data_IF_465901130061
#
_entry.id   IF_465901130061
#
_cell.length_a   1.000
_cell.length_b   1.000
_cell.length_c   1.000
_cell.angle_alpha   90.00
_cell.angle_beta   90.00
_cell.angle_gamma   90.00
#
_symmetry.space_group_name_H-M   'P 1'
#
loop_
_entity.id
_entity.type
_entity.pdbx_description
1 polymer ?
#
# COMPACT_ATOMS: atom_id res chain seq x y z
N UNK A 1 20.67 -14.07 9.76
CA UNK A 1 19.34 -14.30 8.69
C UNK A 1 19.60 -14.26 7.53
N UNK A 2 20.74 -13.07 6.74
CA UNK A 2 20.81 -13.31 5.11
C UNK A 2 21.73 -14.13 4.49
N UNK A 3 22.71 -15.33 5.39
CA UNK A 3 23.16 -16.37 4.60
C UNK A 3 21.73 -17.33 3.91
N UNK A 4 21.00 -17.08 5.20
CA UNK A 4 19.65 -18.41 4.94
C UNK A 4 18.99 -17.80 3.88
N UNK A 5 18.52 -16.31 3.41
CA UNK A 5 17.83 -15.83 2.20
C UNK A 5 18.84 -16.27 1.25
N UNK A 6 20.43 -16.22 1.05
CA UNK A 6 20.76 -16.20 0.00
C UNK A 6 21.24 -17.17 -0.36
N UNK A 7 21.25 -18.14 0.28
CA UNK A 7 20.73 -19.71 -0.09
C UNK A 7 19.40 -20.50 -0.83
N UNK A 8 18.59 -19.92 -0.16
CA UNK A 8 17.03 -19.82 -0.47
C UNK A 8 17.55 -19.33 -1.60
N UNK A 9 17.49 -18.13 -2.15
CA UNK A 9 17.49 -17.29 -3.06
C UNK A 9 18.00 -18.55 -4.36
N UNK A 10 19.45 -18.53 -4.08
CA UNK A 10 20.76 -19.96 -5.27
C UNK A 10 20.00 -20.95 -5.56
N UNK A 11 19.07 -21.50 -4.41
CA UNK A 11 18.51 -22.48 -4.78
C UNK A 11 17.26 -23.00 -5.85
N UNK A 12 16.91 -21.23 -6.03
CA UNK A 12 15.74 -21.75 -6.90
C UNK A 12 15.77 -21.96 -8.46
N UNK A 13 15.09 -22.95 -8.89
CA UNK A 13 15.50 -23.64 -10.04
C UNK A 13 15.31 -22.55 -11.87
N UNK A 14 14.96 -21.08 -11.49
CA UNK A 14 14.98 -20.74 -12.78
C UNK A 14 16.35 -20.02 -12.99
N UNK A 15 16.95 -19.81 -12.23
CA UNK A 15 18.32 -19.15 -12.77
C UNK A 15 19.37 -19.97 -13.68
N UNK A 16 20.30 -19.51 -14.44
CA UNK A 16 20.97 -20.18 -15.62
C UNK A 16 22.07 -20.49 -15.21
N UNK A 17 22.74 -19.57 -13.71
CA UNK A 17 23.54 -19.90 -13.70
C UNK A 17 24.07 -19.14 -11.87
N UNK A 18 25.24 -19.37 -11.49
CA UNK A 18 25.41 -18.88 -10.59
C UNK A 18 25.19 -16.73 -10.47
N UNK A 19 24.09 -16.79 -9.39
CA UNK A 19 24.15 -15.25 -9.47
C UNK A 19 24.46 -14.17 -8.32
N UNK A 20 24.51 -12.86 -8.44
CA UNK A 20 24.83 -12.20 -7.93
C UNK A 20 23.68 -11.95 -7.03
N UNK A 21 23.59 -11.60 -5.81
CA UNK A 21 21.86 -11.12 -4.54
C UNK A 21 23.08 -9.88 -3.66
N UNK A 22 22.13 -8.66 -3.87
CA UNK A 22 21.83 -7.23 -3.47
C UNK A 22 21.19 -7.17 -2.67
N UNK A 23 20.38 -6.71 -1.77
CA UNK A 23 19.65 -6.17 -0.87
C UNK A 23 19.06 -5.12 -1.79
N UNK A 24 17.64 -4.94 -1.60
CA UNK A 24 16.93 -4.03 -1.82
C UNK A 24 16.30 -3.28 -0.80
N UNK A 25 16.97 -2.69 -0.40
CA UNK A 25 16.36 -1.27 0.67
C UNK A 25 15.15 -0.99 0.58
N UNK A 26 14.40 -0.30 1.59
CA UNK A 26 13.12 0.64 1.51
C UNK A 26 11.86 -0.42 1.75
N UNK A 27 12.06 -1.56 1.74
CA UNK A 27 10.94 -2.14 2.45
C UNK A 27 10.92 -2.59 4.14
N UNK A 28 9.64 -2.32 4.96
CA UNK A 28 9.71 -2.46 5.91
C UNK A 28 8.84 -3.64 6.62
N UNK A 29 8.36 -4.44 5.31
CA UNK A 29 7.50 -6.04 5.81
C UNK A 29 8.33 -7.02 5.18
N UNK A 30 9.10 -6.59 4.15
CA UNK A 30 9.47 -8.05 3.19
C UNK A 30 10.99 -7.76 3.17
N UNK A 31 11.61 -9.09 2.74
CA UNK A 31 13.22 -8.98 2.84
C UNK A 31 12.83 -8.96 1.12
N UNK A 32 13.22 -7.72 0.53
CA UNK A 32 13.92 -7.74 -1.30
C UNK A 32 14.99 -7.90 -1.65
N UNK A 33 14.65 -8.43 -2.70
CA UNK A 33 16.62 -8.85 -3.70
C UNK A 33 16.63 -8.33 -4.81
N UNK A 34 17.43 -7.81 -4.90
CA UNK A 34 17.87 -7.70 -6.45
C UNK A 34 19.08 -9.08 -6.88
N UNK A 35 18.82 -9.80 -7.67
CA UNK A 35 19.57 -10.66 -8.37
C UNK A 35 19.65 -10.58 -9.89
N UNK A 36 21.00 -11.08 -9.68
CA UNK A 36 21.43 -10.89 -11.43
C UNK A 36 21.74 -12.04 -11.69
N UNK A 37 21.40 -12.36 -13.09
CA UNK A 37 21.60 -14.06 -13.69
C UNK A 37 22.21 -13.52 -14.92
N UNK A 38 23.59 -13.39 -14.62
CA UNK A 38 24.25 -12.97 -16.15
C UNK A 38 23.77 -11.59 -16.71
N UNK A 39 23.04 -11.35 -17.76
CA UNK A 39 22.53 -10.07 -18.30
C UNK A 39 21.30 -9.61 -17.42
N UNK A 40 20.48 -10.81 -16.82
CA UNK A 40 19.13 -10.33 -16.63
C UNK A 40 19.32 -9.87 -15.00
N UNK A 41 18.28 -9.47 -14.67
CA UNK A 41 17.54 -8.62 -13.31
C UNK A 41 16.70 -8.82 -12.83
N UNK A 42 16.35 -9.64 -11.31
CA UNK A 42 14.86 -9.76 -11.41
C UNK A 42 14.72 -9.44 -9.64
N UNK A 43 13.59 -9.27 -9.32
CA UNK A 43 13.55 -8.96 -7.71
C UNK A 43 12.72 -9.99 -7.11
N UNK A 44 13.44 -10.23 -6.35
CA UNK A 44 12.99 -11.21 -5.21
C UNK A 44 12.43 -11.27 -3.90
N UNK A 45 11.42 -11.59 -3.48
CA UNK A 45 10.33 -11.17 -2.43
C UNK A 45 10.15 -12.32 -1.49
N UNK A 46 10.86 -12.24 -0.55
CA UNK A 46 10.79 -12.99 0.46
C UNK A 46 9.60 -12.53 1.06
N UNK A 47 8.68 -13.09 1.83
CA UNK A 47 7.83 -12.84 3.04
C UNK A 47 6.76 -14.10 2.91
N UNK A 48 6.63 -14.51 4.43
CA UNK A 48 5.17 -15.34 4.46
C UNK A 48 3.94 -14.06 4.88
N UNK A 49 2.34 -14.77 4.97
CA UNK A 49 1.36 -13.91 5.68
C UNK A 49 1.70 -13.57 6.71
N UNK A 50 1.24 -12.39 7.08
CA UNK A 50 1.87 -11.39 8.36
C UNK A 50 -0.34 -11.22 8.75
N UNK A 51 -1.02 -11.97 9.51
CA UNK A 51 -2.21 -11.61 9.73
C UNK A 51 -2.74 -10.68 10.26
N UNK A 52 -1.73 -10.12 11.39
CA UNK A 52 -1.73 -9.14 12.41
C UNK A 52 -1.92 -8.16 11.32
N UNK A 53 -1.34 -7.80 10.07
CA UNK A 53 -1.61 -6.84 9.05
C UNK A 53 -2.40 -7.41 7.90
N UNK A 54 -3.24 -8.42 8.01
CA UNK A 54 -4.13 -9.18 7.11
C UNK A 54 -3.67 -8.61 5.43
N UNK A 55 -1.90 -9.63 5.61
CA UNK A 55 -1.31 -9.32 4.39
C UNK A 55 -1.10 -10.78 4.12
N UNK A 56 -2.01 -11.43 3.14
CA UNK A 56 -1.85 -12.85 2.19
C UNK A 56 -1.56 -12.98 1.08
N UNK A 57 -0.09 -13.85 1.31
CA UNK A 57 0.46 -13.65 -0.37
C UNK A 57 0.01 -14.50 -1.49
N UNK A 58 -1.01 -14.96 -1.16
CA UNK A 58 -1.51 -15.85 -2.19
C UNK A 58 -2.69 -14.91 -3.34
N UNK A 59 -3.22 -13.31 -1.97
CA UNK A 59 -3.61 -12.05 -3.07
C UNK A 59 -2.81 -10.94 -3.24
N UNK A 60 -1.74 -11.08 -2.71
CA UNK A 60 -0.55 -10.66 -3.79
C UNK A 60 -0.11 -11.01 -4.79
N UNK A 61 -0.13 -12.12 -4.74
CA UNK A 61 0.06 -12.94 -5.90
C UNK A 61 -0.97 -12.56 -7.09
N UNK A 62 -2.07 -12.68 -6.94
CA UNK A 62 -2.86 -12.51 -7.42
C UNK A 62 -3.48 -11.30 -8.12
N UNK A 63 -3.27 -10.10 -7.37
CA UNK A 63 -2.92 -8.58 -7.52
C UNK A 63 -1.89 -8.44 -8.40
N UNK A 64 -0.53 -9.13 -8.45
CA UNK A 64 0.83 -8.87 -9.23
C UNK A 64 0.42 -9.36 -11.31
N UNK A 65 -0.01 -10.57 -10.54
CA UNK A 65 -0.79 -11.07 -12.15
C UNK A 65 -1.83 -10.18 -12.73
N UNK A 66 -2.90 -9.80 -12.11
CA UNK A 66 -3.66 -8.90 -12.42
C UNK A 66 -2.98 -7.50 -13.40
N UNK A 67 -2.04 -7.03 -12.27
CA UNK A 67 -1.42 -5.45 -12.60
C UNK A 67 -0.27 -6.32 -13.69
N UNK A 68 0.00 -7.23 -14.47
CA UNK A 68 0.63 -7.47 -15.60
C UNK A 68 -0.16 -7.76 -16.39
N UNK A 69 -1.20 -8.42 -16.15
CA UNK A 69 -2.04 -8.23 -17.73
C UNK A 69 -2.68 -6.64 -18.24
N UNK A 70 -2.64 -5.75 -17.15
CA UNK A 70 -3.27 -4.97 -17.68
C UNK A 70 -2.09 -3.70 -17.97
N UNK A 71 -0.93 -4.29 -17.93
CA UNK A 71 0.61 -3.71 -18.32
C UNK A 71 1.10 -2.41 -17.36
N UNK A 72 0.27 -2.49 -16.18
CA UNK A 72 1.08 -1.47 -15.26
C UNK A 72 2.03 -2.21 -13.97
N UNK A 73 2.22 -3.45 -14.16
CA UNK A 73 2.94 -4.11 -12.88
C UNK A 73 3.86 -5.10 -13.55
N UNK A 74 5.05 -5.45 -12.85
CA UNK A 74 5.78 -6.39 -13.41
C UNK A 74 5.87 -7.79 -14.02
N UNK A 75 6.40 -8.59 -15.01
CA UNK A 75 5.89 -9.80 -15.31
C UNK A 75 6.38 -10.18 -13.87
N UNK A 76 5.55 -11.69 -13.41
CA UNK A 76 6.36 -12.53 -12.21
C UNK A 76 6.97 -13.51 -13.05
N UNK A 77 8.03 -13.89 -13.07
CA UNK A 77 9.57 -14.91 -13.94
C UNK A 77 8.83 -16.24 -12.64
N UNK A 78 8.73 -16.35 -11.46
CA UNK A 78 8.41 -17.65 -10.77
C UNK A 78 7.70 -17.13 -9.29
N UNK A 79 7.19 -17.74 -8.38
CA UNK A 79 6.58 -17.92 -7.42
C UNK A 79 6.64 -18.95 -6.92
N UNK A 80 6.39 -19.27 -5.38
CA UNK A 80 6.17 -20.17 -4.69
C UNK A 80 5.89 -19.90 -3.32
N UNK A 81 5.65 -21.05 -2.61
CA UNK A 81 5.08 -20.03 -1.07
C UNK A 81 6.47 -19.80 -0.37
N UNK A 82 5.70 -18.37 0.36
CA UNK A 82 6.84 -16.79 0.66
C UNK A 82 7.83 -16.70 -0.36
N UNK A 83 7.52 -16.93 -1.91
CA UNK A 83 8.89 -16.26 -2.52
C UNK A 83 7.83 -16.16 -3.88
N UNK A 84 8.20 -14.25 -4.16
CA UNK A 84 7.75 -14.09 -5.54
C UNK A 84 8.63 -13.60 -6.16
N UNK A 85 8.86 -13.81 -7.09
CA UNK A 85 10.20 -13.24 -8.24
C UNK A 85 9.75 -12.55 -9.49
N UNK A 86 9.82 -11.18 -9.33
CA UNK A 86 9.41 -10.87 -10.30
C UNK A 86 10.56 -10.27 -11.22
N UNK A 87 9.98 -9.28 -12.96
CA UNK A 87 10.99 -8.80 -13.63
C UNK A 87 11.57 -7.30 -12.80
N UNK A 88 12.74 -7.61 -13.09
CA UNK A 88 13.60 -5.98 -12.66
C UNK A 88 12.96 -4.98 -13.65
N UNK A 89 12.63 -3.58 -13.10
CA UNK A 89 12.11 -2.30 -13.70
C UNK A 89 13.23 -1.87 -14.16
N UNK A 90 14.30 -1.24 -14.66
CA UNK A 90 15.26 0.04 -14.80
C UNK A 90 14.15 0.88 -14.46
N UNK A 91 14.50 1.66 -13.64
CA UNK A 91 13.42 2.78 -13.21
C UNK A 91 14.25 3.98 -12.45
N UNK A 92 13.53 5.25 -12.19
CA UNK A 92 13.47 5.95 -11.25
C UNK A 92 12.57 5.56 -10.24
N UNK A 93 12.79 5.27 -9.40
CA UNK A 93 11.60 5.13 -7.41
C UNK A 93 10.74 6.49 -7.32
N UNK A 94 9.88 7.15 -7.51
CA UNK A 94 9.59 8.04 -7.13
C UNK A 94 9.43 8.16 -5.60
N UNK A 95 9.60 9.28 -5.58
CA UNK A 95 9.16 10.59 -3.68
C UNK A 95 8.30 11.15 -4.02
N UNK A 96 7.69 11.93 -2.93
CA UNK A 96 6.38 12.83 -2.86
C UNK A 96 6.19 14.08 -3.49
N UNK A 97 7.78 14.31 -3.88
CA UNK A 97 8.07 15.19 -4.69
C UNK A 97 7.47 15.01 -6.12
N UNK A 98 7.69 14.03 -6.64
CA UNK A 98 7.76 13.51 -8.14
C UNK A 98 6.33 12.83 -8.09
N UNK A 99 5.82 12.37 -7.30
CA UNK A 99 4.81 11.97 -7.12
C UNK A 99 3.85 13.14 -7.43
N UNK A 100 3.49 14.25 -6.33
CA UNK A 100 2.65 15.71 -6.62
C UNK A 100 3.27 16.07 -8.43
N UNK A 101 4.47 16.29 -8.72
CA UNK A 101 5.20 16.73 -10.27
C UNK A 101 3.98 15.47 -11.23
N UNK A 102 3.93 14.68 -11.01
CA UNK A 102 3.04 14.00 -12.12
C UNK A 102 1.75 13.09 -11.81
N UNK A 103 1.09 13.92 -11.08
CA UNK A 103 -0.44 13.54 -10.63
C UNK A 103 -0.88 13.33 -12.12
N UNK A 104 -0.89 13.75 -12.92
CA UNK A 104 -1.63 14.04 -14.17
C UNK A 104 -1.34 12.54 -15.16
N UNK A 105 -0.60 11.68 -14.78
CA UNK A 105 -0.06 10.66 -15.34
C UNK A 105 0.18 9.24 -14.51
N UNK A 106 -0.03 9.18 -13.29
CA UNK A 106 -0.70 8.78 -11.41
C UNK A 106 -2.11 8.56 -12.13
N UNK A 107 -3.25 9.29 -12.35
CA UNK A 107 -4.56 9.37 -12.17
C UNK A 107 -5.07 8.36 -13.28
N UNK A 108 -4.30 7.98 -14.69
CA UNK A 108 -4.97 6.87 -15.47
C UNK A 108 -4.26 5.96 -14.74
N UNK A 109 -2.88 5.45 -14.11
CA UNK A 109 -2.70 4.22 -13.63
C UNK A 109 -3.61 3.81 -12.23
N UNK A 110 -3.91 5.03 -11.82
CA UNK A 110 -5.02 4.59 -10.62
C UNK A 110 -6.42 4.10 -10.92
N UNK A 111 -7.04 4.97 -12.24
CA UNK A 111 -8.48 4.30 -12.56
C UNK A 111 -7.85 2.78 -13.37
N UNK A 112 -6.74 3.03 -13.88
CA UNK A 112 -6.22 0.76 -14.51
C UNK A 112 -6.42 -0.03 -13.37
N UNK A 113 -6.00 0.52 -12.26
CA UNK A 113 -5.93 -0.05 -11.00
C UNK A 113 -7.64 -0.27 -10.94
N UNK A 114 -8.08 0.24 -10.85
CA UNK A 114 -9.94 0.52 -9.84
C UNK A 114 -10.84 -0.01 -10.93
N UNK A 115 -10.36 -0.43 -12.55
CA UNK A 115 -11.60 -0.91 -13.06
C UNK A 115 -10.93 -1.75 -14.36
N UNK A 116 -9.91 -1.65 -14.42
CA UNK A 116 -9.23 -2.95 -15.49
C UNK A 116 -9.11 -4.32 -14.44
N UNK A 117 -7.91 -4.21 -12.98
CA UNK A 117 -7.52 -5.13 -12.77
C UNK A 117 -8.79 -6.46 -12.37
N UNK A 118 -10.20 -5.41 -11.61
CA UNK A 118 -10.93 -6.91 -11.79
C UNK A 118 -11.24 -7.93 -12.59
N UNK A 119 -11.43 -7.47 -14.03
CA UNK A 119 -11.60 -8.24 -15.14
C UNK A 119 -10.66 -9.30 -15.39
N UNK A 120 -9.07 -9.17 -14.64
CA UNK A 120 -8.06 -10.39 -14.65
C UNK A 120 -7.94 -10.82 -12.57
N UNK A 121 -8.84 -10.75 -12.15
CA UNK A 121 -8.70 -11.70 -11.13
C UNK A 121 -8.99 -12.76 -10.96
N UNK A 122 -8.49 -13.72 -10.57
CA UNK A 122 -8.64 -15.42 -10.84
C UNK A 122 -8.56 -15.42 -9.40
N UNK A 123 -9.41 -15.96 -8.73
CA UNK A 123 -9.87 -17.00 -7.80
C UNK A 123 -10.73 -15.91 -6.61
N UNK A 124 -10.46 -15.41 -5.51
CA UNK A 124 -11.24 -15.01 -4.23
C UNK A 124 -10.09 -13.57 -3.76
N UNK A 125 -10.98 -12.35 -4.57
CA UNK A 125 -10.11 -11.56 -4.26
C UNK A 125 -10.54 -11.02 -2.64
N UNK A 126 -9.75 -10.29 -2.09
CA UNK A 126 -9.64 -9.30 -0.82
C UNK A 126 -10.56 -8.51 -0.70
N UNK A 127 -11.60 -8.03 0.35
CA UNK A 127 -12.22 -7.29 0.61
C UNK A 127 -11.44 -6.19 1.61
N UNK A 128 -9.99 -5.30 1.47
CA UNK A 128 -9.99 -4.21 2.16
C UNK A 128 -10.38 -2.99 2.82
N UNK A 129 -11.57 -3.28 3.44
CA UNK A 129 -12.85 -2.36 4.30
C UNK A 129 -11.54 -1.35 5.34
N UNK A 130 -11.21 -0.45 4.92
CA UNK A 130 -10.39 0.45 5.98
C UNK A 130 -11.05 0.09 7.17
N UNK A 131 -11.83 0.30 7.58
CA UNK A 131 -13.26 0.40 9.33
C UNK A 131 -12.83 -0.99 9.82
N UNK A 132 -13.03 -2.44 8.88
CA UNK A 132 -12.60 -3.22 9.54
C UNK A 132 -11.57 -3.69 9.71
N UNK A 133 -10.14 -3.05 8.61
CA UNK A 133 -8.82 -3.37 9.30
C UNK A 133 -8.42 -2.66 10.61
N UNK A 134 -9.24 -1.19 10.79
CA UNK A 134 -8.55 -0.61 11.91
C UNK A 134 -9.52 -1.19 13.06
N UNK A 135 -10.60 -1.49 13.35
CA UNK A 135 -11.17 -2.64 13.84
C UNK A 135 -10.41 -3.79 14.39
N UNK A 136 -9.77 -4.21 13.12
CA UNK A 136 -9.21 -5.55 13.15
C UNK A 136 -7.42 -5.36 14.42
N UNK A 137 -7.03 -4.28 13.83
CA UNK A 137 -6.09 -3.78 14.53
C UNK A 137 -5.97 -3.15 16.19
N UNK A 138 -7.02 -3.16 16.49
CA UNK A 138 -7.83 -2.69 17.98
C UNK A 138 -8.06 -3.80 18.57
N UNK A 139 -8.80 -4.70 18.28
CA UNK A 139 -8.78 -6.16 18.76
C UNK A 139 -7.01 -6.66 19.84
N UNK A 140 -6.55 -6.52 18.08
CA UNK A 140 -4.90 -7.19 18.21
C UNK A 140 -3.96 -6.13 19.28
N UNK A 141 -4.54 -5.03 19.17
CA UNK A 141 -3.31 -3.99 20.60
C UNK A 141 -4.21 -4.13 21.91
N UNK A 142 -5.10 -4.60 21.95
CA UNK A 142 -5.99 -4.75 23.19
C UNK A 142 -5.56 -6.47 23.81
N UNK A 143 -5.63 -7.20 22.91
CA UNK A 143 -5.37 -8.60 22.93
C UNK A 143 -3.59 -8.92 23.67
N UNK A 144 -3.09 -7.90 22.77
CA UNK A 144 -1.59 -8.21 23.26
C UNK A 144 -1.34 -6.93 24.50
N UNK A 145 -2.05 -6.29 24.86
CA UNK A 145 -1.96 -5.20 26.17
C UNK A 145 -0.64 -3.94 25.24
N UNK A 146 -0.73 -3.68 23.95
CA UNK A 146 -0.66 -2.63 23.87
C UNK A 146 -0.08 -1.14 24.65
N UNK A 147 0.83 -0.60 24.24
CA UNK A 147 0.98 0.73 25.29
C UNK A 147 0.05 2.22 24.93
N UNK A 148 -0.52 1.58 23.69
CA UNK A 148 -1.65 2.69 23.05
C UNK A 148 -3.06 2.40 23.57
N UNK A 149 -3.11 1.31 24.70
CA UNK A 149 -4.35 1.19 24.93
C UNK A 149 -5.37 1.58 25.59
N UNK A 150 -5.03 2.60 25.52
CA UNK A 150 -5.96 4.12 26.27
C UNK A 150 -6.84 5.16 25.27
N UNK A 151 -6.03 4.87 24.27
CA UNK A 151 -5.97 5.61 23.12
C UNK A 151 -7.12 4.66 22.40
N UNK A 152 -7.41 3.97 22.33
CA UNK A 152 -8.28 2.35 21.59
C UNK A 152 -9.82 2.73 21.73
N UNK A 153 -10.39 3.09 22.66
CA UNK A 153 -11.75 3.66 22.75
C UNK A 153 -11.63 5.05 21.70
N UNK A 154 -11.02 5.79 22.17
CA UNK A 154 -11.13 6.79 21.56
C UNK A 154 -11.25 6.98 19.56
N UNK A 155 -10.20 6.04 19.52
CA UNK A 155 -9.88 5.84 17.77
C UNK A 155 -10.81 5.08 17.08
N UNK A 156 -11.44 4.11 18.06
CA UNK A 156 -12.88 3.38 17.73
C UNK A 156 -13.74 4.18 17.26
N UNK A 157 -14.31 5.16 18.29
CA UNK A 157 -15.14 6.46 18.49
C UNK A 157 -15.37 7.30 16.91
N UNK A 158 -13.80 7.48 16.72
CA UNK A 158 -13.30 8.06 15.16
C UNK A 158 -13.84 7.20 14.16
N UNK A 159 -13.47 6.34 14.23
CA UNK A 159 -13.52 5.04 13.25
C UNK A 159 -14.94 5.15 12.59
N UNK A 160 -16.00 4.88 13.90
CA UNK A 160 -17.45 4.72 13.38
C UNK A 160 -17.85 6.32 12.82
N UNK A 161 -16.99 7.61 13.27
CA UNK A 161 -17.75 8.64 12.57
C UNK A 161 -17.44 8.75 11.28
N UNK A 162 -16.30 8.72 11.24
CA UNK A 162 -15.42 8.75 9.95
C UNK A 162 -16.13 7.68 8.77
N UNK A 163 -16.36 6.67 9.01
CA UNK A 163 -17.41 5.55 8.15
C UNK A 163 -18.41 5.71 8.14
N UNK A 164 -19.60 6.92 8.90
CA UNK A 164 -20.90 7.25 8.97
C UNK A 164 -20.38 8.32 7.53
N UNK A 165 -19.34 9.73 7.67
CA UNK A 165 -19.28 10.46 6.80
C UNK A 165 -18.86 10.36 5.69
N UNK A 166 -18.08 9.13 5.62
CA UNK A 166 -17.70 8.49 4.24
C UNK A 166 -19.01 7.88 2.83
N UNK A 167 -20.24 7.79 4.05
CA UNK A 167 -20.87 6.76 3.08
C UNK A 167 -21.74 8.24 1.90
N UNK A 168 -22.58 7.60 0.74
CA UNK A 168 -22.08 6.32 0.33
C UNK A 168 -21.10 5.80 -0.09
N UNK A 169 -20.94 4.70 -0.37
CA UNK A 169 -19.71 4.32 -0.70
C UNK A 169 -19.83 3.50 -2.38
N UNK A 170 -19.10 3.95 -3.22
CA UNK A 170 -18.75 3.04 -4.58
C UNK A 170 -17.15 1.82 -4.13
N UNK A 171 -17.63 0.84 -4.57
CA UNK A 171 -16.58 -0.25 -4.23
C UNK A 171 -15.79 -0.17 -5.37
N UNK A 172 -14.15 -0.14 -5.87
CA UNK A 172 -13.51 -0.27 -6.79
C UNK A 172 -12.32 -1.42 -6.60
N UNK A 173 -11.37 -2.22 -7.04
CA UNK A 173 -10.32 -2.90 -6.74
C UNK A 173 -9.19 -1.89 -6.28
N UNK A 174 -8.97 -1.67 -4.95
CA UNK A 174 -7.88 -0.87 -4.67
C UNK A 174 -6.45 -1.19 -4.38
N UNK A 175 -5.36 -0.53 -4.87
CA UNK A 175 -4.01 -0.87 -4.52
C UNK A 175 -3.95 -0.56 -2.84
N UNK A 176 -4.80 0.38 -2.13
CA UNK A 176 -4.86 0.05 -0.63
C UNK A 176 -3.31 1.07 0.13
N UNK A 177 -2.47 0.71 -0.94
CA UNK A 177 -0.99 1.30 -0.07
C UNK A 177 -0.18 2.29 -1.32
N UNK A 178 -0.76 3.46 -1.74
CA UNK A 178 -0.14 4.42 -2.63
C UNK A 178 0.89 5.16 -2.21
N UNK A 179 1.85 4.83 -1.95
CA UNK A 179 3.31 4.98 -1.35
C UNK A 179 3.87 5.65 -1.91
N UNK A 180 4.86 6.81 -2.43
CA UNK A 180 5.83 7.29 -3.32
C UNK A 180 6.91 6.01 -3.93
N UNK A 181 7.24 5.43 -3.38
CA UNK A 181 8.29 4.22 -3.14
C UNK A 181 7.54 3.06 -4.33
N UNK A 182 6.29 3.12 -4.77
CA UNK A 182 5.37 1.86 -5.35
C UNK A 182 5.06 2.22 -6.47
N UNK A 183 6.09 3.69 -6.88
CA UNK A 183 5.77 4.54 -8.34
C UNK A 183 6.89 3.88 -9.16
N UNK A 184 7.11 3.55 -9.74
CA UNK A 184 8.57 3.64 -10.88
C UNK A 184 7.89 3.78 -12.30
N UNK A 185 9.46 4.73 -12.47
CA UNK A 185 8.82 5.51 -13.70
C UNK A 185 10.37 5.28 -14.53
N UNK A 186 10.16 4.24 -16.02
CA UNK A 186 11.00 3.70 -16.96
C UNK A 186 11.97 4.48 -17.74
N UNK A 187 11.08 6.15 -17.72
CA UNK A 187 11.21 6.97 -18.76
C UNK A 187 10.20 6.93 -19.99
N UNK A 188 9.66 5.77 -20.17
CA UNK A 188 8.59 5.98 -20.70
C UNK A 188 6.93 5.52 -20.53
N UNK A 189 6.38 4.70 -19.24
CA UNK A 189 5.57 4.95 -18.33
C UNK A 189 5.82 4.60 -17.20
N UNK A 190 4.56 4.76 -16.24
CA UNK A 190 4.71 4.19 -14.61
C UNK A 190 4.17 2.83 -14.70
N UNK A 191 5.39 2.47 -13.66
CA UNK A 191 4.90 1.28 -12.99
C UNK A 191 4.38 1.23 -12.02
N UNK A 192 3.58 0.34 -11.10
CA UNK A 192 3.17 0.07 -9.72
C UNK A 192 3.43 -1.29 -9.32
N UNK A 193 3.52 -1.18 -7.90
CA UNK A 193 4.70 -2.25 -7.37
C UNK A 193 3.72 -2.40 -5.75
N UNK A 194 4.46 -3.37 -5.19
CA UNK A 194 3.88 -3.93 -3.73
C UNK A 194 2.48 -4.02 -3.57
N UNK A 195 1.91 -4.89 -4.51
CA UNK A 195 0.45 -5.02 -3.96
C UNK A 195 -0.08 -6.41 -2.95
N UNK A 196 0.67 -6.16 -1.83
CA UNK A 196 0.04 -7.12 -1.04
C UNK A 196 -1.35 -6.37 0.12
N UNK A 197 -1.36 -5.22 -0.17
CA UNK A 197 -3.30 -4.86 0.25
C UNK A 197 -3.73 -4.15 -0.33
N UNK A 198 -3.76 -4.86 -1.54
CA UNK A 198 -4.86 -5.33 -2.97
C UNK A 198 -5.70 -5.92 -2.48
N UNK A 199 -7.13 -5.00 -2.57
CA UNK A 199 -8.14 -5.54 -2.34
C UNK A 199 -9.23 -4.12 -2.35
N UNK A 200 -10.45 -4.80 -2.26
CA UNK A 200 -12.16 -4.12 -3.02
C UNK A 200 -12.23 -3.03 -1.78
N UNK A 201 -12.26 -1.80 -2.14
CA UNK A 201 -12.13 -0.57 -0.91
C UNK A 201 -12.93 0.65 -1.60
N UNK A 202 -13.30 1.86 -0.76
CA UNK A 202 -13.71 3.02 -1.91
C UNK A 202 -12.74 3.35 -2.40
N UNK A 203 -12.72 4.47 -4.14
CA UNK A 203 -11.84 4.52 -4.32
C UNK A 203 -11.06 6.26 -3.61
N UNK A 204 -12.01 6.55 -3.10
CA UNK A 204 -11.77 7.84 -2.15
C UNK A 204 -10.38 7.39 -0.92
N UNK A 205 -10.34 5.89 -0.88
CA UNK A 205 -9.13 5.81 0.04
C UNK A 205 -8.13 5.54 -0.39
N UNK A 206 -7.92 5.12 -1.58
CA UNK A 206 -6.84 5.35 -2.55
C UNK A 206 -6.50 6.62 -2.84
N UNK A 207 -6.72 7.38 -3.43
CA UNK A 207 -7.14 8.90 -3.51
C UNK A 207 -6.35 9.59 -2.40
N UNK A 208 -7.44 9.64 -0.92
CA UNK A 208 -6.46 9.59 0.31
C UNK A 208 -5.37 9.26 0.62
N UNK A 209 -5.32 7.92 0.45
CA UNK A 209 -3.96 7.51 0.89
C UNK A 209 -3.02 8.41 0.20
N UNK A 210 -3.25 8.30 -1.57
CA UNK A 210 -1.87 9.10 -2.20
C UNK A 210 -1.87 10.63 -1.51
N UNK A 211 -2.66 11.13 -1.34
CA UNK A 211 -2.51 12.86 -0.64
C UNK A 211 -1.87 12.17 -0.02
N UNK A 212 -2.62 11.88 1.33
CA UNK A 212 -1.58 11.85 2.86
C UNK A 212 0.01 11.11 3.08
N UNK A 213 0.16 10.41 2.26
CA UNK A 213 1.51 9.63 1.73
C UNK A 213 2.31 10.39 1.21
N UNK A 214 1.87 11.66 0.42
CA UNK A 214 2.55 12.65 -0.83
C UNK A 214 2.57 13.71 -0.55
N UNK A 215 2.23 14.14 0.81
CA UNK A 215 1.85 15.73 1.11
C UNK A 215 1.45 16.59 0.38
N UNK A 216 0.25 16.06 -0.49
CA UNK A 216 -0.33 17.05 -1.31
C UNK A 216 -1.07 18.25 -0.60
N UNK A 217 -0.86 19.25 -1.04
CA UNK A 217 -1.48 20.49 -0.97
C UNK A 217 -3.24 20.66 -1.36
N UNK A 218 -4.01 21.37 -1.33
CA UNK A 218 -5.40 21.31 -0.89
C UNK A 218 -5.64 21.36 -2.50
N UNK A 219 -4.93 22.39 -3.44
CA UNK A 219 -5.05 22.93 -5.21
C UNK A 219 -4.44 21.30 -5.66
N UNK A 220 -3.31 21.01 -5.14
CA UNK A 220 -3.13 19.26 -5.83
C UNK A 220 -4.12 18.20 -4.95
N UNK A 221 -5.08 18.16 -4.12
CA UNK A 221 -6.13 17.16 -3.99
C UNK A 221 -7.34 17.29 -4.91
N UNK A 222 -7.96 18.95 -5.11
CA UNK A 222 -8.55 19.50 -6.41
C UNK A 222 -8.41 18.94 -7.34
N UNK A 223 -7.10 18.81 -8.22
CA UNK A 223 -7.18 18.45 -9.56
C UNK A 223 -6.87 17.47 -8.93
N UNK A 224 -6.63 16.31 -8.17
CA UNK A 224 -6.86 14.85 -8.14
C UNK A 224 -8.16 14.42 -8.44
N UNK A 225 -8.93 14.78 -7.63
CA UNK A 225 -10.38 14.36 -7.38
C UNK A 225 -11.10 14.90 -8.88
N UNK A 226 -10.97 16.24 -9.19
CA UNK A 226 -11.28 16.57 -10.46
C UNK A 226 -11.49 15.77 -11.60
N UNK A 227 -10.06 15.52 -11.69
CA UNK A 227 -9.61 14.83 -12.89
C UNK A 227 -9.95 13.25 -12.98
N UNK A 228 -10.07 12.68 -11.58
CA UNK A 228 -10.50 11.54 -11.83
C UNK A 228 -11.99 10.94 -11.44
N UNK A 229 -12.19 11.94 -10.95
CA UNK A 229 -13.92 11.39 -11.05
C UNK A 229 -14.17 12.86 -12.78
N UNK A 230 -13.72 13.03 -13.12
CA UNK A 230 -14.02 13.81 -14.38
C UNK A 230 -15.33 14.57 -13.96
N UNK A 231 -14.98 15.93 -12.92
CA UNK A 231 -16.02 16.50 -12.53
C UNK A 231 -15.84 17.47 -11.47
N UNK A 232 -16.82 18.26 -11.85
CA UNK A 232 -16.42 19.41 -10.34
C UNK A 232 -16.18 18.50 -8.95
N UNK A 233 -15.99 19.12 -8.13
CA UNK A 233 -16.09 18.54 -6.84
C UNK A 233 -17.24 19.70 -5.62
N UNK A 234 -18.30 18.30 -5.66
CA UNK A 234 -19.21 18.50 -4.35
C UNK A 234 -18.66 18.92 -2.98
N UNK A 235 -19.32 19.53 -1.97
CA UNK A 235 -19.15 19.83 -1.23
C UNK A 235 -19.30 18.26 -0.23
N UNK A 236 -20.17 17.61 -0.73
CA UNK A 236 -20.30 15.86 -0.28
C UNK A 236 -18.97 15.54 -0.79
N UNK A 237 -18.83 15.00 -1.55
CA UNK A 237 -17.56 14.48 -2.03
C UNK A 237 -16.56 15.30 -1.90
N UNK A 238 -16.02 15.84 -1.32
CA UNK A 238 -15.00 16.80 -0.57
C UNK A 238 -15.35 16.28 1.42
N UNK A 239 -16.60 16.02 1.75
CA UNK A 239 -16.80 15.33 2.98
C UNK A 239 -16.24 14.15 2.76
N UNK A 240 -16.46 13.69 1.77
CA UNK A 240 -15.95 11.79 1.91
C UNK A 240 -14.76 11.72 1.63
N UNK A 241 -14.15 12.35 0.76
CA UNK A 241 -13.09 12.11 0.36
C UNK A 241 -12.07 12.49 1.94
N UNK A 242 -12.05 13.41 2.34
CA UNK A 242 -11.75 13.63 3.58
C UNK A 242 -11.70 12.71 4.81
N UNK A 243 -12.69 12.47 4.99
CA UNK A 243 -13.21 11.19 5.72
C UNK A 243 -12.24 10.36 5.65
N UNK A 244 -12.45 9.42 4.34
CA UNK A 244 -11.48 8.32 3.40
C UNK A 244 -9.78 8.88 4.01
N UNK A 245 -9.42 9.92 3.39
CA UNK A 245 -7.50 10.76 3.84
C UNK A 245 -7.62 10.40 5.40
N UNK A 246 -8.85 10.69 5.99
CA UNK A 246 -8.66 10.55 7.70
C UNK A 246 -8.25 9.11 8.26
N UNK A 247 -9.00 8.72 7.27
CA UNK A 247 -9.30 7.09 7.88
C UNK A 247 -7.90 6.10 6.70
N UNK A 248 -7.27 6.52 5.99
CA UNK A 248 -6.04 6.46 5.52
C UNK A 248 -5.11 6.80 6.73
N UNK A 249 -5.03 7.90 7.38
CA UNK A 249 -3.64 7.83 8.24
C UNK A 249 -4.04 7.50 9.55
N UNK A 250 -5.49 7.23 9.76
CA UNK A 250 -5.70 6.66 11.23
C UNK A 250 -5.42 4.83 11.08
N UNK A 251 -5.27 4.56 9.79
CA UNK A 251 -5.22 2.75 9.46
C UNK A 251 -4.00 3.11 9.70
N UNK A 252 -2.95 4.03 8.57
CA UNK A 252 -1.29 3.85 9.23
C UNK A 252 -0.51 4.10 10.41
N UNK A 253 -1.18 4.78 11.01
CA UNK A 253 -0.98 5.08 12.76
C UNK A 253 -1.28 3.67 13.84
N UNK A 254 -2.15 2.93 13.01
CA UNK A 254 -2.74 1.56 13.72
C UNK A 254 -1.65 0.40 13.62
N UNK A 255 -1.37 0.17 11.94
CA UNK A 255 -0.59 -0.53 11.90
C UNK A 255 1.08 0.08 12.71
N UNK A 256 1.03 1.06 12.59
CA UNK A 256 2.79 1.16 13.11
C UNK A 256 2.45 0.94 14.75
N UNK A 257 1.03 0.88 15.22
CA UNK A 257 1.25 0.49 16.69
C UNK A 257 1.25 -1.01 16.75
N UNK A 258 0.98 -1.65 15.77
CA UNK A 258 0.59 -3.13 15.66
C UNK A 258 2.45 -3.97 15.15
N UNK A 259 2.81 -2.74 14.25
CA UNK A 259 4.14 -3.20 13.76
C UNK A 259 5.38 -3.24 15.12
N UNK A 260 5.30 -1.99 16.23
CA UNK A 260 5.95 -1.78 17.82
C UNK A 260 6.11 -3.00 18.18
N UNK A 261 4.62 -3.85 18.07
CA UNK A 261 5.03 -5.26 18.71
C UNK A 261 5.61 -6.53 18.10
N UNK A 262 4.82 -6.24 16.69
CA UNK A 262 5.58 -7.73 15.67
C UNK A 262 6.38 -7.43 15.21
N UNK A 263 7.24 -6.29 15.09
CA UNK A 263 8.43 -6.56 13.95
C UNK A 263 9.44 -6.56 14.45
N UNK A 264 10.05 -7.43 14.00
CA UNK A 264 11.35 -7.86 14.42
C UNK A 264 13.26 -6.42 13.33
N UNK A 265 12.27 -6.15 12.77
CA UNK A 265 13.63 -4.78 11.86
C UNK A 265 13.64 -3.75 12.37
N UNK A 266 15.03 -3.31 12.32
CA UNK A 266 15.59 -1.62 13.07
C UNK A 266 15.15 -0.85 12.46
N UNK A 267 13.71 -0.75 12.82
CA UNK A 267 13.15 0.74 12.58
C UNK A 267 12.66 1.24 14.17
N UNK A 268 12.19 2.81 13.77
CA UNK A 268 11.81 3.39 14.76
C UNK A 268 10.04 3.86 14.53
N UNK A 269 9.19 2.23 14.74
CA UNK A 269 7.66 2.49 14.66
C UNK A 269 7.37 3.54 15.72
N UNK A 270 7.89 3.86 16.87
CA UNK A 270 7.20 4.39 18.21
C UNK A 270 7.28 5.99 17.94
N UNK A 271 8.38 6.31 17.16
CA UNK A 271 8.30 7.56 16.17
C UNK A 271 7.42 7.67 15.23
N UNK A 272 7.87 7.16 14.41
CA UNK A 272 6.93 6.92 12.70
C UNK A 272 5.12 6.74 14.04
N UNK A 273 4.94 6.24 14.53
CA UNK A 273 3.44 6.03 15.09
C UNK A 273 2.96 7.23 15.54
N UNK A 274 3.68 8.44 16.76
CA UNK A 274 3.77 9.56 17.03
C UNK A 274 3.82 10.38 15.70
N UNK A 275 4.13 10.71 14.63
CA UNK A 275 4.26 11.29 13.54
C UNK A 275 2.85 11.38 12.97
N UNK A 276 2.87 9.94 12.55
CA UNK A 276 0.82 9.21 11.94
C UNK A 276 0.24 9.95 12.91
N UNK A 277 0.08 9.64 13.92
CA UNK A 277 -1.07 10.06 15.22
C UNK A 277 -1.26 11.66 15.02
N UNK A 278 -0.08 12.41 14.77
CA UNK A 278 -0.21 14.07 15.63
C UNK A 278 -1.17 14.43 13.59
N UNK A 279 -0.55 13.21 12.76
CA UNK A 279 -1.33 13.67 11.41
C UNK A 279 -2.60 13.27 11.50
N UNK A 280 -3.01 11.89 11.70
CA UNK A 280 -4.00 11.62 11.85
C UNK A 280 -5.10 12.79 12.81
N UNK A 281 -4.61 12.97 13.96
CA UNK A 281 -5.64 13.99 14.99
C UNK A 281 -5.49 15.60 14.14
N UNK A 282 -4.70 15.82 13.50
CA UNK A 282 -4.39 17.24 12.44
C UNK A 282 -6.05 16.97 11.82
N UNK A 283 -5.91 16.31 10.90
CA UNK A 283 -6.84 15.76 10.05
C UNK A 283 -8.37 15.61 10.42
N UNK A 284 -8.26 14.77 11.15
CA UNK A 284 -9.70 14.72 12.09
C UNK A 284 -10.27 15.97 12.41
N UNK A 285 -9.17 16.88 13.54
CA UNK A 285 -9.66 18.37 14.09
C UNK A 285 -10.28 18.89 12.89
N UNK A 286 -9.36 18.95 11.19
CA UNK A 286 -9.78 20.05 10.19
C UNK A 286 -10.84 19.73 9.66
N UNK A 287 -11.16 18.36 9.58
CA UNK A 287 -12.55 17.94 9.15
C UNK A 287 -14.35 18.11 10.36
N UNK A 288 -13.65 18.33 11.61
CA UNK A 288 -14.94 18.13 12.14
C UNK A 288 -15.37 20.12 12.77
N UNK A 289 -14.58 20.57 12.13
CA UNK A 289 -14.54 22.17 12.52
C UNK A 289 -15.64 22.43 11.49
#
# INVERSE_FOLDING_TARGET
MEANHTKLIKSLSIWSDEVEIKVLGGGITNHNFVVTDKDKKAVVRLGQDIPEHLVVRSNELMASQAAYKVDIGPKILHHEKGILVLDFIESTTFDPKLVRKNIQRIIPLIKKVHHEIPNHLIGAPMIFWVFHVIRNYANFLQDNKSNHIKRIPELLKICRNLEALSAPHEIVYGHNDLLAANFLDDGSKLWLVDWEYAGFNSPLFDLGGLASNNDFSEKEETILLEDYFEKKITDKLLEQYQSMKCSSLLRETMWSMVSEITSSLDFNYQEYTEDYYSRFKKSYDDLVK
#
